data_IF_290183535024
#
_entry.id   IF_290183535024
#
_cell.length_a   1.000
_cell.length_b   1.000
_cell.length_c   1.000
_cell.angle_alpha   90.00
_cell.angle_beta   90.00
_cell.angle_gamma   90.00
#
_symmetry.space_group_name_H-M   'P 1'
#
loop_
_entity.id
_entity.type
_entity.pdbx_description
1 polymer ?
#
# COMPACT_ATOMS: atom_id res chain seq x y z
N UNK A 1 -19.33 -21.72 21.53
CA UNK A 1 -18.26 -20.93 21.80
C UNK A 1 -17.87 -19.60 21.36
N UNK A 2 -18.32 -20.23 19.87
CA UNK A 2 -17.26 -19.13 18.96
C UNK A 2 -17.97 -17.64 18.63
N UNK A 3 -19.40 -17.54 18.76
CA UNK A 3 -20.37 -16.49 18.49
C UNK A 3 -19.73 -14.82 19.36
N UNK A 4 -18.84 -14.87 20.32
CA UNK A 4 -18.33 -13.79 21.34
C UNK A 4 -17.02 -13.07 20.67
N UNK A 5 -16.56 -13.85 19.50
CA UNK A 5 -14.78 -13.56 18.93
C UNK A 5 -15.56 -12.07 18.28
N UNK A 6 -16.83 -12.36 17.20
CA UNK A 6 -17.26 -11.47 16.22
C UNK A 6 -16.96 -9.85 16.37
N UNK A 7 -17.70 -9.61 17.97
CA UNK A 7 -17.89 -8.38 18.21
C UNK A 7 -16.14 -7.74 18.21
N UNK A 8 -16.18 -6.59 17.04
CA UNK A 8 -14.88 -5.80 17.15
C UNK A 8 -13.75 -5.86 18.22
N UNK A 9 -14.48 -5.01 19.09
CA UNK A 9 -13.70 -4.96 20.81
C UNK A 9 -12.85 -6.16 21.07
N UNK A 10 -13.98 -7.38 21.26
CA UNK A 10 -13.58 -8.46 21.73
C UNK A 10 -12.38 -8.98 20.55
N UNK A 11 -12.55 -8.78 19.55
CA UNK A 11 -11.25 -9.16 18.57
C UNK A 11 -10.14 -8.34 19.05
N UNK A 12 -10.38 -6.93 19.09
CA UNK A 12 -9.30 -6.03 19.73
C UNK A 12 -8.45 -6.58 20.49
N UNK A 13 -8.87 -6.84 22.26
CA UNK A 13 -8.65 -7.45 22.74
C UNK A 13 -7.99 -8.20 22.58
N UNK A 14 -8.19 -9.57 21.99
CA UNK A 14 -7.98 -10.86 21.73
C UNK A 14 -6.75 -11.04 21.30
N UNK A 15 -6.50 -9.33 19.65
CA UNK A 15 -5.37 -9.56 18.98
C UNK A 15 -4.44 -9.02 19.54
N UNK A 16 -4.92 -7.82 20.66
CA UNK A 16 -3.62 -7.83 21.32
C UNK A 16 -2.83 -8.39 22.88
N UNK A 17 -3.45 -9.72 23.29
CA UNK A 17 -3.19 -10.58 23.68
C UNK A 17 -2.34 -11.67 23.02
N UNK A 18 -2.55 -11.86 21.79
CA UNK A 18 -1.95 -12.60 20.32
C UNK A 18 -0.96 -12.01 20.05
N UNK A 19 -0.56 -10.73 20.13
CA UNK A 19 0.60 -9.78 19.90
C UNK A 19 1.47 -9.81 21.00
N UNK A 20 1.29 -9.27 21.91
CA UNK A 20 2.37 -9.84 23.58
C UNK A 20 2.41 -11.04 23.49
N UNK A 21 2.24 -12.38 23.12
CA UNK A 21 2.45 -13.50 23.05
C UNK A 21 3.15 -13.95 21.46
N UNK A 22 3.54 -12.78 20.47
CA UNK A 22 4.18 -12.99 19.93
C UNK A 22 3.29 -13.80 18.57
N UNK A 23 2.37 -14.04 18.84
CA UNK A 23 1.58 -14.93 18.00
C UNK A 23 0.99 -13.61 16.84
N UNK A 24 1.79 -12.99 16.51
CA UNK A 24 1.09 -12.29 15.12
C UNK A 24 0.37 -12.53 13.95
N UNK A 25 0.61 -14.14 13.71
CA UNK A 25 -0.53 -14.29 12.64
C UNK A 25 -1.78 -14.55 13.24
N UNK A 26 -2.34 -15.24 14.28
CA UNK A 26 -3.06 -15.58 14.66
C UNK A 26 -4.30 -14.01 15.34
N UNK A 27 -3.17 -12.93 15.42
CA UNK A 27 -3.82 -11.74 15.64
C UNK A 27 -4.45 -11.25 14.41
N UNK A 28 -3.74 -11.12 13.25
CA UNK A 28 -4.35 -11.05 12.12
C UNK A 28 -5.13 -11.85 11.82
N UNK A 29 -5.74 -12.91 11.82
CA UNK A 29 -6.63 -14.09 11.45
C UNK A 29 -7.90 -13.28 12.26
N UNK A 30 -7.91 -13.42 13.91
CA UNK A 30 -8.80 -13.14 14.79
C UNK A 30 -9.36 -11.52 13.98
N UNK A 31 -8.87 -10.15 13.56
CA UNK A 31 -8.99 -8.75 13.28
C UNK A 31 -9.54 -9.42 11.71
N UNK A 32 -9.19 -10.12 11.05
CA UNK A 32 -9.61 -10.17 9.98
C UNK A 32 -10.92 -10.81 9.86
N UNK A 33 -11.27 -11.98 10.81
CA UNK A 33 -12.89 -12.44 10.93
C UNK A 33 -13.95 -11.61 11.47
N UNK A 34 -12.90 -10.11 12.52
CA UNK A 34 -13.96 -9.03 12.84
C UNK A 34 -14.25 -8.18 11.94
N UNK A 35 -13.47 -7.67 10.88
CA UNK A 35 -13.55 -7.17 9.34
C UNK A 35 -14.18 -7.48 7.82
N UNK A 36 -14.20 -9.29 8.27
CA UNK A 36 -15.08 -9.79 7.45
C UNK A 36 -16.71 -9.02 7.19
N UNK A 37 -17.07 -9.21 6.03
CA UNK A 37 -18.64 -8.55 5.62
C UNK A 37 -18.93 -9.89 5.75
N UNK A 38 -20.30 -9.41 6.49
CA UNK A 38 -21.45 -10.36 6.85
C UNK A 38 -22.52 -9.72 6.84
N UNK A 39 -23.32 -10.35 6.41
CA UNK A 39 -25.65 -10.13 6.28
C UNK A 39 -25.76 -9.00 7.50
N UNK A 40 -26.79 -8.25 7.86
CA UNK A 40 -26.31 -7.47 8.47
C UNK A 40 -25.55 -6.96 9.52
N UNK A 41 -23.89 -7.17 9.56
CA UNK A 41 -22.75 -6.10 9.63
C UNK A 41 -22.97 -4.73 9.02
N UNK A 42 -22.99 -3.70 9.94
CA UNK A 42 -22.61 -2.29 9.45
C UNK A 42 -21.29 -1.77 10.23
N UNK A 43 -20.76 -0.52 9.44
CA UNK A 43 -19.91 -0.02 9.89
C UNK A 43 -20.18 0.57 11.18
N UNK A 44 -19.23 0.27 12.40
CA UNK A 44 -18.93 0.96 13.81
C UNK A 44 -17.45 1.47 13.73
N UNK A 45 -17.65 2.05 14.59
CA UNK A 45 -15.81 3.11 15.40
C UNK A 45 -14.73 1.77 15.81
N UNK A 46 -16.11 0.88 16.55
CA UNK A 46 -14.77 -0.22 16.85
C UNK A 46 -14.62 -0.85 15.98
N UNK A 47 -15.25 -1.15 14.43
CA UNK A 47 -14.69 -1.61 13.26
C UNK A 47 -13.41 -1.16 12.94
N UNK A 48 -13.36 0.18 12.72
CA UNK A 48 -12.27 0.98 12.09
C UNK A 48 -11.05 0.79 12.94
N UNK A 49 -11.31 1.09 14.36
CA UNK A 49 -10.09 0.61 14.89
C UNK A 49 -9.90 -0.51 14.97
N UNK A 50 -10.37 -1.72 14.31
CA UNK A 50 -9.89 -3.13 14.25
C UNK A 50 -9.28 -3.29 13.44
N UNK A 51 -9.73 -2.66 12.32
CA UNK A 51 -9.60 -2.30 10.86
C UNK A 51 -8.11 -1.69 10.94
N UNK A 52 -7.83 -0.59 12.18
CA UNK A 52 -6.43 0.30 11.94
C UNK A 52 -5.38 -0.75 12.62
N UNK A 53 -5.94 -1.80 13.33
CA UNK A 53 -4.90 -2.73 13.85
C UNK A 53 -4.81 -4.14 13.12
N UNK A 54 -5.45 -4.03 12.29
CA UNK A 54 -5.60 -5.36 11.19
C UNK A 54 -4.18 -4.92 10.08
N UNK A 55 -4.42 -3.41 9.60
CA UNK A 55 -3.38 -2.60 9.03
C UNK A 55 -2.02 -2.70 9.49
N UNK A 56 -1.57 -2.21 10.55
CA UNK A 56 -0.48 -2.25 11.49
C UNK A 56 -0.13 -3.82 11.13
N UNK A 57 -0.73 -4.48 11.69
CA UNK A 57 -0.26 -6.05 11.71
C UNK A 57 -0.04 -6.62 10.39
N UNK A 58 -0.44 -5.95 9.09
CA UNK A 58 -0.31 -6.39 7.79
C UNK A 58 1.27 -5.73 7.43
N UNK A 59 1.31 -4.32 7.70
CA UNK A 59 2.62 -4.06 7.28
C UNK A 59 3.64 -4.58 8.20
N UNK A 60 3.70 -4.98 9.85
CA UNK A 60 4.82 -5.32 10.22
C UNK A 60 5.33 -7.30 9.64
N UNK A 61 4.24 -7.85 9.17
CA UNK A 61 3.94 -9.04 8.66
C UNK A 61 4.55 -8.81 7.66
N UNK A 62 4.38 -7.96 6.50
CA UNK A 62 4.34 -7.60 5.29
C UNK A 62 3.61 -8.40 3.86
N UNK A 63 2.47 -8.38 4.42
CA UNK A 63 1.38 -9.38 4.23
C UNK A 63 0.23 -8.38 3.22
N UNK A 64 1.08 -8.51 2.13
CA UNK A 64 -0.11 -7.92 0.96
C UNK A 64 -1.44 -8.92 0.42
N UNK A 65 -1.45 -9.85 0.59
CA UNK A 65 -2.38 -10.49 0.41
C UNK A 65 -3.89 -10.12 1.40
N UNK A 66 -3.14 -10.44 2.86
CA UNK A 66 -3.88 -10.13 3.73
C UNK A 66 -4.38 -9.15 3.57
N UNK A 67 -3.44 -7.94 3.05
CA UNK A 67 -4.36 -6.36 3.49
C UNK A 67 -5.20 -6.24 2.29
N UNK A 68 -5.02 -6.81 0.99
CA UNK A 68 -5.65 -7.08 0.32
C UNK A 68 -7.20 -7.24 0.28
N UNK A 69 -7.05 -8.51 1.29
CA UNK A 69 -8.25 -9.38 1.46
C UNK A 69 -9.38 -8.58 2.45
N UNK A 70 -8.69 -7.79 3.41
CA UNK A 70 -8.87 -7.09 4.60
C UNK A 70 -10.02 -5.58 4.23
N UNK A 71 -9.01 -4.92 3.23
CA UNK A 71 -9.27 -3.71 2.89
C UNK A 71 -10.71 -4.05 1.67
N UNK A 72 -10.66 -4.80 1.08
CA UNK A 72 -11.92 -5.34 0.26
C UNK A 72 -12.86 -5.59 1.10
N UNK A 73 -13.04 -6.31 2.39
CA UNK A 73 -14.16 -6.30 2.83
C UNK A 73 -14.54 -5.15 3.49
N UNK A 74 -13.21 -4.42 4.42
CA UNK A 74 -13.86 -3.18 4.88
C UNK A 74 -14.54 -2.19 3.76
N UNK A 75 -13.94 -1.74 2.62
CA UNK A 75 -14.51 -0.99 1.88
C UNK A 75 -15.84 -1.79 1.87
N UNK A 76 -16.35 -2.79 1.40
CA UNK A 76 -17.93 -3.32 1.23
C UNK A 76 -18.55 -2.88 2.45
N UNK A 77 -18.18 -2.48 4.00
CA UNK A 77 -18.82 -2.46 5.21
C UNK A 77 -19.03 -0.92 5.12
N UNK A 78 -18.36 -0.17 4.10
CA UNK A 78 -18.19 0.84 4.73
C UNK A 78 -18.95 2.31 3.37
N UNK A 79 -19.07 1.10 2.25
CA UNK A 79 -19.34 1.86 1.04
C UNK A 79 -21.36 2.83 0.62
N UNK A 80 -21.66 2.12 1.88
CA UNK A 80 -22.81 2.81 2.26
C UNK A 80 -23.37 3.39 2.97
N UNK A 81 -22.71 3.31 3.80
CA UNK A 81 -22.81 4.11 5.27
C UNK A 81 -21.69 5.21 5.33
N UNK A 82 -20.27 4.81 5.41
CA UNK A 82 -18.99 5.68 5.52
C UNK A 82 -17.84 5.59 4.87
N UNK A 83 -18.55 5.70 3.30
CA UNK A 83 -16.93 6.10 2.82
C UNK A 83 -15.89 6.66 3.35
N UNK A 84 -16.09 8.08 3.81
CA UNK A 84 -14.57 8.86 4.56
C UNK A 84 -14.31 7.91 5.48
N UNK A 85 -14.81 6.73 6.30
CA UNK A 85 -13.98 6.04 7.07
C UNK A 85 -13.10 4.97 6.81
N UNK A 86 -13.25 4.56 5.25
CA UNK A 86 -12.87 4.20 4.43
C UNK A 86 -11.28 4.95 3.73
N UNK A 87 -11.65 6.20 3.28
CA UNK A 87 -10.61 7.00 3.16
C UNK A 87 -9.65 7.40 4.00
N UNK A 88 -10.24 7.99 4.91
CA UNK A 88 -9.49 8.24 6.22
C UNK A 88 -8.01 6.79 6.54
N UNK A 89 -8.41 5.63 6.78
CA UNK A 89 -8.18 4.09 7.25
C UNK A 89 -7.17 4.10 5.72
N UNK A 90 -7.83 3.58 5.13
CA UNK A 90 -6.16 3.64 4.21
C UNK A 90 -5.29 4.71 3.72
N UNK A 91 -6.15 5.89 3.84
CA UNK A 91 -4.55 6.88 4.18
C UNK A 91 -3.86 7.54 5.24
N UNK A 92 -4.35 6.61 6.54
CA UNK A 92 -3.13 6.19 7.68
C UNK A 92 -2.28 5.32 7.17
N UNK A 93 -3.12 4.07 6.66
CA UNK A 93 -2.07 3.03 6.61
C UNK A 93 -1.14 3.05 5.00
N UNK A 94 -1.41 4.01 4.12
CA UNK A 94 -0.46 4.61 2.99
C UNK A 94 0.45 5.48 3.67
N UNK A 95 0.45 6.26 4.87
CA UNK A 95 1.46 7.33 4.87
C UNK A 95 2.12 6.01 6.06
N UNK A 96 1.95 5.42 6.55
CA UNK A 96 2.33 4.20 7.28
C UNK A 96 3.38 3.70 6.72
N UNK A 97 2.90 3.30 5.53
CA UNK A 97 4.04 2.26 4.34
C UNK A 97 5.15 3.15 4.05
N UNK A 98 4.70 4.53 3.94
CA UNK A 98 5.72 5.32 3.15
C UNK A 98 6.69 5.65 4.01
N UNK A 99 6.49 6.18 5.97
CA UNK A 99 7.02 5.99 6.99
C UNK A 99 8.49 4.57 6.97
N UNK A 100 7.39 3.30 7.03
CA UNK A 100 8.40 2.09 6.89
C UNK A 100 9.20 2.44 5.78
N UNK A 101 8.92 2.42 4.91
CA UNK A 101 9.61 2.67 3.54
C UNK A 101 11.01 3.53 3.84
N UNK A 102 10.93 4.81 4.35
CA UNK A 102 11.92 5.97 4.63
C UNK A 102 12.68 4.94 6.08
N UNK A 103 12.16 4.49 6.94
CA UNK A 103 12.86 3.97 8.08
C UNK A 103 13.48 2.96 7.19
N UNK A 104 13.45 1.72 6.69
CA UNK A 104 14.38 0.67 5.86
C UNK A 104 15.45 1.34 5.31
N UNK A 105 15.32 2.66 4.77
CA UNK A 105 16.21 3.21 3.56
C UNK A 105 17.32 3.96 4.68
N UNK A 106 16.66 4.74 5.61
CA UNK A 106 17.57 5.32 6.54
C UNK A 106 18.62 3.84 7.29
N UNK A 107 17.94 2.87 7.40
CA UNK A 107 18.67 1.57 8.52
C UNK A 107 19.65 1.24 7.69
N UNK A 108 19.12 1.17 6.40
CA UNK A 108 20.03 0.59 5.15
C UNK A 108 21.77 1.52 4.98
N UNK A 109 21.45 2.70 5.36
CA UNK A 109 22.56 3.43 4.78
C UNK A 109 23.39 3.97 5.90
N UNK A 110 22.60 3.83 7.40
CA UNK A 110 23.26 3.29 8.70
C UNK A 110 24.21 2.35 8.94
N UNK A 111 23.44 0.99 8.34
CA UNK A 111 24.35 -0.10 8.35
C UNK A 111 25.51 -0.11 7.77
N UNK A 112 25.78 0.35 6.25
CA UNK A 112 26.56 0.76 5.27
C UNK A 112 27.59 1.20 6.04
N UNK A 113 27.02 2.74 6.87
CA UNK A 113 28.01 3.43 7.27
C UNK A 113 28.98 2.99 8.50
N UNK A 114 27.94 2.11 9.61
CA UNK A 114 28.94 0.98 10.72
C UNK A 114 29.87 0.27 10.07
N UNK A 115 29.75 -0.43 8.85
CA UNK A 115 30.60 -1.52 8.24
C UNK A 115 31.48 -1.06 7.73
N UNK A 116 31.24 0.20 7.26
CA UNK A 116 32.44 0.75 6.34
C UNK A 116 33.60 1.03 7.56
N UNK A 117 33.09 2.09 8.64
CA UNK A 117 33.76 1.74 10.03
C UNK A 117 34.41 0.97 10.06
N UNK A 118 34.33 -0.14 10.35
CA UNK A 118 35.09 -1.48 11.35
C UNK A 118 35.86 -2.14 10.00
N UNK A 119 35.62 -1.62 8.84
CA UNK A 119 36.25 -2.46 7.52
C UNK A 119 37.92 -1.92 7.51
N UNK A 120 38.94 -2.73 7.86
CA UNK A 120 40.26 -2.77 7.31
C UNK A 120 40.12 -3.01 6.16
N UNK A 121 40.82 -2.66 5.17
CA UNK A 121 40.75 -2.86 3.92
C UNK A 121 42.06 -3.65 3.73
N UNK A 122 41.50 -5.04 3.30
CA UNK A 122 42.35 -6.03 3.22
C UNK A 122 42.49 -6.20 1.59
N UNK A 123 43.66 -7.01 1.00
CA UNK A 123 43.94 -6.60 -0.22
C UNK A 123 42.17 -7.72 -1.11
N UNK A 124 42.23 -8.64 -0.75
CA UNK A 124 40.82 -9.25 -1.05
C UNK A 124 39.33 -8.12 -0.84
N UNK A 125 38.60 -7.24 -0.30
CA UNK A 125 37.91 -6.37 -0.17
C UNK A 125 38.43 -5.40 -1.47
N UNK A 126 39.24 -5.25 -1.31
CA UNK A 126 40.31 -4.26 -2.60
C UNK A 126 39.75 -4.89 -3.78
N UNK A 127 40.21 -6.23 -3.98
CA UNK A 127 39.47 -6.70 -5.36
C UNK A 127 38.62 -6.80 -5.55
N UNK A 128 37.04 -7.15 -4.42
CA UNK A 128 35.94 -7.40 -4.46
C UNK A 128 35.76 -5.78 -4.96
N UNK A 129 35.63 -4.36 -4.69
CA UNK A 129 35.49 -3.34 -4.78
C UNK A 129 35.66 -3.34 -6.65
N UNK A 130 36.75 -3.45 -7.15
CA UNK A 130 37.05 -3.50 -8.24
C UNK A 130 36.73 -4.48 -9.43
N UNK A 131 36.31 -5.65 -8.69
CA UNK A 131 35.50 -6.75 -10.23
C UNK A 131 33.83 -6.60 -10.21
N UNK A 132 33.33 -5.97 -8.65
CA UNK A 132 31.85 -5.78 -8.65
C UNK A 132 31.29 -4.11 -8.72
N UNK A 133 30.63 -4.38 -10.36
CA UNK A 133 30.00 -3.09 -10.34
C UNK A 133 28.82 -2.84 -9.20
N UNK A 134 28.45 -3.77 -8.34
CA UNK A 134 27.86 -3.17 -6.79
C UNK A 134 28.10 -2.90 -5.84
N UNK A 135 27.62 -1.36 -6.10
CA UNK A 135 28.05 -0.65 -4.51
C UNK A 135 27.83 -2.00 -2.84
N UNK A 136 28.79 -1.68 -1.65
CA UNK A 136 28.50 -2.26 -0.56
C UNK A 136 26.55 -1.61 -0.01
N UNK A 137 26.41 -0.32 -0.33
CA UNK A 137 25.20 0.37 -0.50
C UNK A 137 23.79 -0.64 -1.05
N UNK A 138 24.02 -1.11 -2.80
CA UNK A 138 23.53 -1.25 -3.45
C UNK A 138 22.93 -3.17 -2.77
N UNK A 139 24.23 -3.52 -2.15
CA UNK A 139 23.99 -5.09 -1.15
C UNK A 139 22.62 -4.87 -0.33
N UNK A 140 23.33 -3.67 0.73
CA UNK A 140 22.15 -3.89 1.85
C UNK A 140 20.94 -3.51 1.38
N UNK A 141 20.71 -2.54 0.56
CA UNK A 141 19.40 -2.06 -0.06
C UNK A 141 18.21 -3.03 -0.33
N UNK A 142 19.44 -4.08 -0.87
CA UNK A 142 18.57 -5.72 -1.34
C UNK A 142 18.26 -6.29 -0.47
N UNK A 143 18.63 -6.05 0.86
CA UNK A 143 18.38 -6.95 2.27
C UNK A 143 17.72 -6.13 2.92
N UNK A 144 17.35 -4.87 3.42
CA UNK A 144 16.49 -4.21 4.28
C UNK A 144 15.71 -3.56 3.40
N UNK A 145 15.88 -2.51 2.20
CA UNK A 145 15.11 -1.86 1.72
C UNK A 145 14.15 -2.36 0.82
N UNK A 146 14.43 -3.29 -0.28
CA UNK A 146 13.72 -4.08 -1.61
C UNK A 146 12.64 -4.33 -0.67
N UNK A 147 12.95 -5.16 0.16
CA UNK A 147 11.49 -5.93 0.61
C UNK A 147 10.53 -5.16 0.96
N UNK A 148 10.75 -4.37 1.83
CA UNK A 148 9.63 -3.18 2.51
C UNK A 148 9.21 -2.43 0.83
N UNK A 149 9.75 -1.96 0.20
CA UNK A 149 9.36 -1.36 -1.19
C UNK A 149 8.63 -2.24 -1.77
N UNK A 150 8.98 -3.15 -1.72
CA UNK A 150 7.81 -4.43 -2.96
C UNK A 150 6.52 -4.55 -2.16
N UNK A 151 6.56 -4.55 -0.98
CA UNK A 151 5.12 -4.73 0.30
C UNK A 151 4.53 -3.15 -0.41
N UNK A 152 5.52 -2.31 0.04
CA UNK A 152 4.51 -0.75 -0.06
C UNK A 152 4.05 -0.69 -1.24
N UNK A 153 5.04 -0.84 -3.17
CA UNK A 153 4.11 -1.21 -4.17
C UNK A 153 2.92 -1.78 -4.29
N UNK A 154 3.10 -3.14 -3.81
CA UNK A 154 1.82 -4.33 -4.08
C UNK A 154 0.82 -3.86 -3.20
N UNK A 155 1.12 -3.36 -1.64
CA UNK A 155 -0.30 -2.44 -1.11
C UNK A 155 -0.73 -1.65 -1.78
N UNK A 156 -0.02 -0.35 -2.77
CA UNK A 156 -0.70 0.65 -3.11
C UNK A 156 -1.13 0.07 -4.62
N UNK A 157 -0.31 -0.81 -5.18
CA UNK A 157 -1.51 -1.73 -6.46
C UNK A 157 -2.68 -2.15 -5.98
N UNK A 158 -2.83 -2.54 -4.45
CA UNK A 158 -4.10 -2.97 -3.75
C UNK A 158 -4.80 -1.71 -3.97
N UNK A 159 -4.42 -0.99 -3.56
CA UNK A 159 -5.78 -0.10 -2.67
C UNK A 159 -6.02 0.32 -4.42
N UNK A 160 -5.46 0.75 -5.31
CA UNK A 160 -6.02 1.52 -6.52
C UNK A 160 -6.91 0.26 -7.30
N UNK A 161 -6.69 -0.94 -6.91
CA UNK A 161 -7.55 -1.88 -7.55
C UNK A 161 -8.69 -2.38 -6.48
N UNK A 162 -8.70 -1.95 -5.35
CA UNK A 162 -9.70 -1.98 -4.54
C UNK A 162 -11.08 -0.67 -4.79
N UNK A 163 -10.58 0.13 -5.29
CA UNK A 163 -10.96 1.76 -5.05
C UNK A 163 -11.46 2.20 -7.05
N UNK A 164 -11.45 1.18 -7.84
CA UNK A 164 -11.37 1.46 -9.13
C UNK A 164 -13.27 1.46 -9.58
N UNK A 165 -13.32 2.18 -10.49
CA UNK A 165 -14.51 2.70 -11.13
C UNK A 165 -15.55 2.53 -9.98
N UNK A 166 -15.39 3.62 -8.97
CA UNK A 166 -16.03 3.78 -8.31
C UNK A 166 -16.75 5.16 -8.06
N UNK A 167 -17.73 5.80 -8.34
CA UNK A 167 -18.32 7.36 -7.85
C UNK A 167 -17.96 7.77 -6.96
N UNK A 168 -18.11 6.98 -5.65
CA UNK A 168 -17.87 7.68 -4.28
C UNK A 168 -16.25 7.79 -4.04
N UNK A 169 -15.47 6.67 -4.50
CA UNK A 169 -14.11 6.64 -4.42
C UNK A 169 -13.21 7.56 -5.45
N UNK A 170 -13.87 8.49 -6.23
CA UNK A 170 -12.96 8.57 -7.84
C UNK A 170 -12.04 9.70 -7.43
N UNK A 171 -11.90 10.10 -6.27
CA UNK A 171 -11.46 11.71 -5.76
C UNK A 171 -10.05 10.99 -5.25
N UNK A 172 -10.83 9.98 -4.39
CA UNK A 172 -9.86 9.55 -3.46
C UNK A 172 -8.95 8.53 -4.46
N UNK A 173 -9.52 7.85 -5.22
CA UNK A 173 -8.47 7.08 -6.44
C UNK A 173 -7.64 8.02 -7.26
N UNK A 174 -7.75 9.18 -7.29
CA UNK A 174 -7.00 10.08 -8.20
C UNK A 174 -5.78 10.44 -6.83
N UNK A 175 -6.41 10.81 -5.81
CA UNK A 175 -5.52 11.55 -5.02
C UNK A 175 -3.79 10.54 -4.81
N UNK A 176 -4.42 9.31 -4.31
CA UNK A 176 -3.72 7.88 -4.30
C UNK A 176 -2.64 7.68 -5.39
N UNK A 177 -3.33 8.01 -6.86
CA UNK A 177 -2.63 7.84 -7.89
C UNK A 177 -1.42 8.87 -7.62
N UNK A 178 -1.36 10.10 -7.35
CA UNK A 178 -0.30 11.17 -7.23
C UNK A 178 0.54 10.95 -5.84
N UNK A 179 -0.05 10.04 -5.26
CA UNK A 179 0.57 9.83 -4.18
C UNK A 179 2.18 9.02 -4.60
N UNK A 180 1.33 7.86 -5.17
CA UNK A 180 2.00 6.59 -5.52
C UNK A 180 3.16 6.95 -6.14
N UNK A 181 2.95 8.24 -7.53
CA UNK A 181 3.60 8.96 -8.16
C UNK A 181 5.27 9.22 -7.36
N UNK A 182 4.53 10.04 -6.53
CA UNK A 182 5.69 10.33 -5.46
C UNK A 182 6.24 9.66 -5.27
N UNK A 183 5.89 9.03 -4.61
CA UNK A 183 6.89 7.52 -4.06
C UNK A 183 7.84 6.64 -5.30
N UNK A 184 7.18 6.59 -6.24
CA UNK A 184 7.92 5.69 -7.19
C UNK A 184 9.31 6.66 -7.61
N UNK A 185 8.67 8.17 -8.06
CA UNK A 185 10.04 9.00 -8.06
C UNK A 185 11.10 8.97 -7.11
N UNK A 186 10.80 9.53 -5.71
CA UNK A 186 11.63 9.52 -4.89
C UNK A 186 12.28 8.17 -4.15
N UNK A 187 11.81 6.75 -4.66
CA UNK A 187 12.51 5.40 -4.38
C UNK A 187 13.12 4.98 -5.92
N UNK A 188 13.06 5.83 -7.12
CA UNK A 188 13.75 5.78 -8.24
C UNK A 188 12.89 4.19 -9.02
N UNK A 189 11.68 3.94 -8.61
CA UNK A 189 11.22 2.66 -8.81
C UNK A 189 10.51 2.53 -10.85
N UNK A 190 11.61 2.64 -11.57
CA UNK A 190 10.84 2.82 -12.83
C UNK A 190 10.31 1.30 -13.30
N UNK A 191 10.25 0.11 -13.04
CA UNK A 191 9.86 -0.55 -13.21
C UNK A 191 8.48 -1.20 -13.11
N UNK A 192 8.15 -0.81 -11.56
CA UNK A 192 6.87 -0.64 -10.77
C UNK A 192 6.07 0.81 -11.61
N UNK A 193 6.62 1.87 -12.17
CA UNK A 193 6.48 3.07 -13.17
C UNK A 193 5.44 2.56 -13.96
N UNK A 194 6.03 1.44 -15.01
CA UNK A 194 6.07 1.55 -16.23
C UNK A 194 4.64 0.26 -15.48
N UNK A 195 4.53 -0.36 -14.67
CA UNK A 195 3.18 -1.36 -14.00
C UNK A 195 2.00 -0.36 -13.99
N UNK A 196 2.76 1.13 -13.16
CA UNK A 196 1.24 1.49 -12.48
C UNK A 196 0.54 2.51 -14.27
N UNK A 197 1.83 2.67 -14.72
CA UNK A 197 0.92 3.18 -15.90
C UNK A 197 0.10 2.16 -17.03
N UNK A 198 0.63 0.74 -17.48
CA UNK A 198 -0.30 -0.26 -17.41
C UNK A 198 -1.35 -0.35 -16.80
N UNK A 199 -1.77 -0.12 -15.63
CA UNK A 199 -2.54 -0.53 -14.50
C UNK A 199 -3.64 0.70 -14.64
N UNK A 200 -3.37 1.84 -15.28
CA UNK A 200 -4.27 2.61 -14.72
C UNK A 200 -4.74 3.20 -16.60
N UNK A 201 -3.92 2.95 -17.35
CA UNK A 201 -4.84 2.55 -18.42
C UNK A 201 -5.91 1.34 -18.86
N UNK A 202 -5.71 0.24 -18.17
CA UNK A 202 -6.54 -0.75 -17.89
C UNK A 202 -7.54 -0.75 -16.93
N UNK A 203 -7.47 0.42 -16.11
CA UNK A 203 -8.52 0.90 -15.15
C UNK A 203 -9.30 1.86 -15.78
N UNK A 204 -8.84 2.81 -16.88
CA UNK A 204 -9.69 3.48 -17.66
C UNK A 204 -10.10 2.62 -18.71
N UNK A 205 -9.59 1.83 -19.55
CA UNK A 205 -10.58 1.00 -19.99
C UNK A 205 -11.76 0.37 -20.09
N UNK A 206 -11.63 -0.14 -17.96
CA UNK A 206 -12.82 -0.68 -17.54
C UNK A 206 -13.90 0.49 -17.04
N UNK A 207 -13.52 1.65 -17.24
CA UNK A 207 -14.43 2.33 -16.81
C UNK A 207 -15.01 2.84 -17.55
N UNK A 208 -14.53 2.91 -18.99
CA UNK A 208 -15.48 2.59 -20.59
C UNK A 208 -16.37 2.27 -20.63
N UNK A 209 -16.19 1.07 -20.71
CA UNK A 209 -16.70 -0.56 -20.71
C UNK A 209 -17.64 -0.68 -19.96
N UNK A 210 -17.73 -0.72 -18.68
CA UNK A 210 -18.69 -1.20 -17.17
C UNK A 210 -19.48 -0.09 -16.42
N UNK A 211 -20.19 0.83 -17.47
CA UNK A 211 -20.61 1.85 -17.26
C UNK A 211 -22.13 1.54 -16.60
N UNK A 212 -23.22 0.41 -16.39
CA UNK A 212 -24.13 0.46 -16.09
C UNK A 212 -24.42 -0.02 -14.46
N UNK A 213 -23.43 -0.06 -13.69
CA UNK A 213 -23.39 -0.10 -12.33
C UNK A 213 -23.89 1.38 -12.00
N UNK A 214 -24.72 1.36 -10.49
CA UNK A 214 -25.01 2.51 -9.60
C UNK A 214 -23.74 3.10 -9.53
N UNK A 215 -23.15 2.79 -9.06
CA UNK A 215 -21.27 3.28 -8.47
C UNK A 215 -20.54 3.18 -9.56
N UNK A 216 -20.82 2.94 -10.60
CA UNK A 216 -19.99 3.01 -11.90
C UNK A 216 -19.29 5.20 -12.21
N UNK A 217 -18.48 5.10 -12.52
CA UNK A 217 -17.72 6.48 -12.83
C UNK A 217 -18.81 6.92 -14.01
N UNK A 218 -19.13 7.94 -14.25
CA UNK A 218 -19.80 8.71 -15.10
C UNK A 218 -18.88 9.70 -16.31
N UNK A 219 -18.24 8.96 -17.08
CA UNK A 219 -17.09 10.01 -18.08
C UNK A 219 -17.91 10.77 -19.01
N UNK A 220 -19.37 11.40 -18.76
CA UNK A 220 -19.79 12.71 -19.29
C UNK A 220 -19.50 13.58 -18.40
N UNK A 221 -19.42 13.21 -17.05
CA UNK A 221 -19.37 14.63 -16.39
C UNK A 221 -18.10 15.38 -15.84
N UNK A 222 -18.19 16.16 -16.40
CA UNK A 222 -16.81 16.91 -16.52
C UNK A 222 -15.53 17.19 -15.31
N UNK A 223 -16.43 16.64 -14.27
CA UNK A 223 -15.72 16.81 -12.68
C UNK A 223 -14.77 15.38 -13.13
N UNK A 224 -15.49 14.19 -13.44
CA UNK A 224 -14.72 13.08 -13.75
C UNK A 224 -14.08 12.99 -14.43
N UNK A 225 -13.85 13.88 -15.75
CA UNK A 225 -13.03 13.88 -17.14
C UNK A 225 -11.77 14.69 -16.19
N UNK A 226 -12.03 15.91 -15.60
CA UNK A 226 -11.02 16.76 -14.62
C UNK A 226 -9.96 16.04 -13.89
N UNK A 227 -10.89 15.06 -12.78
CA UNK A 227 -10.17 13.89 -12.14
C UNK A 227 -9.00 13.19 -13.32
N UNK A 228 -9.55 12.70 -14.08
CA UNK A 228 -8.76 11.56 -15.31
C UNK A 228 -7.89 12.52 -15.78
N UNK A 229 -7.96 13.18 -16.10
CA UNK A 229 -6.59 14.47 -16.76
C UNK A 229 -5.71 14.10 -15.62
N UNK A 230 -6.00 15.18 -14.31
CA UNK A 230 -5.23 15.32 -13.29
C UNK A 230 -4.26 13.82 -13.10
N UNK A 231 -4.86 12.95 -13.12
CA UNK A 231 -3.67 11.76 -12.93
C UNK A 231 -2.68 11.58 -14.18
N UNK A 232 -3.26 11.45 -15.33
CA UNK A 232 -2.73 11.50 -16.78
C UNK A 232 -1.54 12.56 -16.61
N UNK A 233 -2.29 14.14 -16.11
CA UNK A 233 -0.72 14.98 -16.01
C UNK A 233 0.88 14.39 -15.33
N UNK A 234 0.12 14.37 -14.37
CA UNK A 234 1.02 13.53 -12.72
C UNK A 234 1.35 12.96 -13.26
N UNK A 235 1.26 11.61 -14.36
CA UNK A 235 1.80 10.51 -14.93
C UNK A 235 3.12 11.22 -15.42
N UNK A 236 2.49 12.16 -16.73
CA UNK A 236 3.58 12.65 -17.64
C UNK A 236 4.45 13.36 -16.84
N UNK A 237 4.62 14.30 -15.74
CA UNK A 237 5.09 14.73 -15.37
C UNK A 237 6.35 14.06 -14.59
N UNK A 238 5.89 12.77 -14.20
CA UNK A 238 6.85 11.89 -13.25
C UNK A 238 7.42 11.30 -14.30
N UNK A 239 6.83 10.66 -15.53
CA UNK A 239 7.49 9.96 -16.58
C UNK A 239 8.71 10.72 -17.33
N UNK A 240 8.35 12.35 -17.14
CA UNK A 240 9.61 12.96 -17.73
C UNK A 240 10.67 13.11 -16.58
N UNK A 241 10.80 13.29 -14.88
CA UNK A 241 11.49 13.54 -14.25
C UNK A 241 12.08 12.15 -13.89
N UNK A 242 11.61 10.94 -14.61
CA UNK A 242 12.22 9.66 -14.36
C UNK A 242 12.51 9.29 -15.81
N UNK A 243 13.00 9.81 -16.87
CA UNK A 243 13.48 9.99 -18.00
C UNK A 243 12.96 9.21 -18.60
N UNK A 244 11.52 8.59 -18.70
CA UNK A 244 10.81 7.34 -19.33
C UNK A 244 9.97 7.90 -20.59
N UNK A 245 11.24 8.17 -21.76
CA UNK A 245 10.60 8.90 -23.05
C UNK A 245 9.47 7.90 -23.86
N UNK A 246 9.55 6.47 -23.31
CA UNK A 246 8.32 6.17 -24.09
C UNK A 246 7.24 5.80 -23.29
N UNK A 247 7.29 6.27 -22.10
CA UNK A 247 6.23 6.44 -21.44
C UNK A 247 5.40 7.77 -20.72
#
# INVERSE_FOLDING_TARGET
MYRNSYMPQNAIQQSSEFVDLGKRESALEILFEAIRARRGKTWSPSLEEAMSNFLKLCISLRSAQGFKDGANQFRILCQMTNVNSFESTINKFFDSCLDASNKAKNESIEKVLAEDLDEIETPETIILKSISETTHQDRTDRILLTPTLKFTWEAFRNILEICKNNRNLERFYADICKKVFKFLLKFERKMEFRKLCDVSKLHLQQTVRYTQNTLSINLSDPASIELQLEIRLGQLETAISMELWNE
#
